data_IF_480147872976
#
_entry.id   IF_480147872976
#
_cell.length_a   1.000
_cell.length_b   1.000
_cell.length_c   1.000
_cell.angle_alpha   90.00
_cell.angle_beta   90.00
_cell.angle_gamma   90.00
#
_symmetry.space_group_name_H-M   'P 1'
#
loop_
_entity.id
_entity.type
_entity.pdbx_description
1 polymer ?
#
# COMPACT_ATOMS: atom_id res chain seq x y z
N UNK A 1 40.45 1.04 55.53
CA UNK A 1 40.44 0.71 53.70
C UNK A 1 39.00 0.75 53.17
N UNK A 2 38.86 2.40 52.19
CA UNK A 2 37.93 2.30 51.70
C UNK A 2 37.65 1.61 49.70
N UNK A 3 37.28 0.70 50.35
CA UNK A 3 37.34 0.25 49.02
C UNK A 3 36.15 0.80 47.42
N UNK A 4 36.74 1.69 46.34
CA UNK A 4 35.94 2.11 45.44
C UNK A 4 35.55 1.12 44.65
N UNK A 5 33.91 1.03 44.66
CA UNK A 5 33.52 0.17 43.87
C UNK A 5 33.66 0.69 42.26
N UNK A 6 34.26 0.28 41.03
CA UNK A 6 34.74 0.75 39.60
C UNK A 6 33.54 0.00 38.82
N UNK A 7 32.54 1.34 38.81
CA UNK A 7 31.19 0.44 38.06
C UNK A 7 31.38 0.79 36.73
N UNK A 8 32.21 -0.49 36.05
CA UNK A 8 32.14 -0.12 34.20
C UNK A 8 31.05 -0.34 33.71
N UNK A 9 30.43 0.95 32.90
CA UNK A 9 29.25 1.06 31.87
C UNK A 9 29.45 0.52 30.53
N UNK A 10 29.04 -0.64 30.57
CA UNK A 10 29.48 -1.71 29.32
C UNK A 10 28.52 -0.99 28.26
N UNK A 11 28.70 0.25 27.64
CA UNK A 11 27.81 0.29 26.25
C UNK A 11 27.45 -0.57 24.90
N UNK A 12 26.53 -1.04 25.45
CA UNK A 12 26.23 -2.11 24.42
C UNK A 12 25.56 -1.59 23.17
N UNK A 13 26.48 -0.73 22.24
CA UNK A 13 26.39 -0.74 21.23
C UNK A 13 25.36 -1.81 20.30
N UNK A 14 23.96 -1.44 20.36
CA UNK A 14 23.50 -1.97 19.38
C UNK A 14 23.50 -1.97 17.87
N UNK A 15 24.60 -2.52 16.98
CA UNK A 15 24.65 -2.47 15.90
C UNK A 15 23.46 -3.15 15.17
N UNK A 16 22.38 -1.83 14.71
CA UNK A 16 21.38 -2.84 13.96
C UNK A 16 21.98 -2.54 12.39
N UNK A 17 21.90 -3.98 12.53
CA UNK A 17 22.15 -4.34 10.83
C UNK A 17 21.14 -4.28 10.02
N UNK A 18 21.00 -2.78 9.25
CA UNK A 18 19.89 -2.77 8.44
C UNK A 18 20.06 -4.15 7.28
N UNK A 19 19.77 -5.23 7.29
CA UNK A 19 19.50 -5.99 6.44
C UNK A 19 18.42 -5.79 5.43
N UNK A 20 19.09 -5.69 4.28
CA UNK A 20 17.56 -6.20 2.99
C UNK A 20 16.86 -7.12 3.12
N UNK A 21 15.64 -7.24 3.17
CA UNK A 21 14.63 -8.12 3.55
C UNK A 21 14.74 -8.97 2.46
N UNK A 22 14.87 -10.26 2.97
CA UNK A 22 15.52 -11.50 2.61
C UNK A 22 14.64 -11.54 0.91
N UNK A 23 13.12 -11.50 1.20
CA UNK A 23 12.64 -11.05 -0.56
C UNK A 23 13.27 -10.60 -1.07
N UNK A 24 14.12 -9.50 -1.07
CA UNK A 24 14.67 -8.94 -2.54
C UNK A 24 16.15 -9.01 -2.61
N UNK A 25 16.12 -10.40 -2.09
CA UNK A 25 17.78 -11.38 -2.89
C UNK A 25 17.75 -11.14 -4.24
N UNK A 26 18.95 -10.90 -4.63
CA UNK A 26 19.44 -11.27 -5.99
C UNK A 26 19.20 -9.27 -6.40
N UNK A 27 18.40 -8.54 -6.02
CA UNK A 27 18.24 -7.11 -6.17
C UNK A 27 19.45 -5.99 -6.03
N UNK A 28 20.25 -5.45 -7.67
CA UNK A 28 21.21 -4.80 -7.03
C UNK A 28 20.43 -3.26 -6.59
N UNK A 29 20.38 -2.93 -5.73
CA UNK A 29 20.14 -1.95 -5.37
C UNK A 29 21.40 -0.55 -5.91
N UNK A 30 22.32 -0.77 -6.47
CA UNK A 30 23.03 0.70 -6.60
C UNK A 30 22.88 1.03 -7.50
N UNK A 31 22.15 0.16 -8.49
CA UNK A 31 20.93 0.60 -9.89
C UNK A 31 19.97 1.47 -9.45
N UNK A 32 19.63 2.19 -10.84
CA UNK A 32 18.56 3.57 -10.36
C UNK A 32 17.65 3.55 -11.70
N UNK A 33 16.63 4.31 -11.78
CA UNK A 33 16.07 4.26 -12.94
C UNK A 33 15.39 3.73 -13.59
N UNK A 34 15.09 2.99 -15.16
CA UNK A 34 14.58 1.23 -16.02
C UNK A 34 15.19 0.33 -15.08
N UNK A 35 16.64 -0.01 -15.02
CA UNK A 35 16.64 -1.21 -14.70
C UNK A 35 16.55 -1.27 -12.87
N UNK A 36 16.42 -0.53 -12.33
CA UNK A 36 15.79 -0.91 -10.81
C UNK A 36 14.65 -0.97 -10.93
N UNK A 37 13.77 -0.36 -11.76
CA UNK A 37 12.52 -0.63 -11.77
C UNK A 37 12.24 -2.34 -12.54
N UNK A 38 12.96 -2.54 -14.06
CA UNK A 38 12.76 -3.86 -14.40
C UNK A 38 12.85 -4.97 -13.43
N UNK A 39 13.79 -4.89 -12.99
CA UNK A 39 14.52 -5.87 -11.34
C UNK A 39 13.34 -5.90 -10.70
N UNK A 40 12.99 -4.95 -10.37
CA UNK A 40 11.47 -5.17 -9.02
C UNK A 40 10.26 -5.54 -9.99
N UNK A 41 9.83 -5.28 -10.84
CA UNK A 41 8.72 -5.88 -12.01
C UNK A 41 9.11 -7.18 -11.89
N UNK A 42 10.36 -7.50 -12.11
CA UNK A 42 10.43 -9.11 -12.54
C UNK A 42 10.42 -10.00 -10.79
N UNK A 43 11.01 -9.01 -10.10
CA UNK A 43 10.72 -9.98 -8.97
C UNK A 43 9.30 -9.67 -8.21
N UNK A 44 8.75 -9.14 -8.32
CA UNK A 44 7.15 -8.92 -7.85
C UNK A 44 6.11 -9.53 -9.55
N UNK A 45 6.75 -9.67 -10.19
CA UNK A 45 6.21 -10.64 -11.17
C UNK A 45 5.70 -11.88 -10.57
N UNK A 46 6.53 -12.79 -9.37
CA UNK A 46 6.34 -13.99 -8.88
C UNK A 46 5.46 -13.99 -8.06
N UNK A 47 4.29 -14.73 -8.01
CA UNK A 47 3.13 -15.15 -7.11
C UNK A 47 2.49 -16.70 -7.31
N UNK A 48 1.67 -15.98 -6.09
CA UNK A 48 0.57 -17.46 -6.27
C UNK A 48 -0.61 -17.62 -7.36
N UNK A 49 -0.07 -18.10 -8.27
CA UNK A 49 -1.14 -17.89 -9.24
C UNK A 49 -2.66 -18.51 -9.08
N UNK A 50 -2.51 -19.51 -8.33
CA UNK A 50 -3.85 -20.19 -7.70
C UNK A 50 -4.76 -19.45 -6.78
N UNK A 51 -4.08 -17.83 -6.17
CA UNK A 51 -5.00 -16.82 -5.80
C UNK A 51 -6.04 -16.67 -6.25
N UNK A 52 -6.88 -16.50 -5.58
CA UNK A 52 -8.10 -15.72 -5.98
C UNK A 52 -8.83 -14.81 -5.90
N UNK A 53 -9.35 -13.77 -6.55
CA UNK A 53 -10.76 -12.72 -6.44
C UNK A 53 -11.47 -13.19 -5.11
N UNK A 54 -11.49 -14.35 -4.79
CA UNK A 54 -12.60 -15.14 -3.45
C UNK A 54 -11.90 -14.49 -1.99
N UNK A 55 -10.46 -15.12 -2.62
CA UNK A 55 -10.04 -15.47 -1.12
C UNK A 55 -9.20 -13.72 -0.57
N UNK A 56 -9.84 -13.03 -1.67
CA UNK A 56 -9.44 -11.42 -1.10
C UNK A 56 -9.86 -11.30 0.12
N UNK A 57 -11.91 -11.70 0.19
CA UNK A 57 -12.22 -11.35 1.92
C UNK A 57 -11.56 -11.76 2.99
N UNK A 58 -11.58 -13.02 2.87
CA UNK A 58 -10.56 -13.78 4.01
C UNK A 58 -9.64 -13.26 4.42
N UNK A 59 -8.92 -12.87 3.13
CA UNK A 59 -7.15 -12.27 3.78
C UNK A 59 -7.51 -11.01 4.08
N UNK A 60 -8.35 -10.10 3.53
CA UNK A 60 -8.41 -8.71 4.19
C UNK A 60 -8.73 -8.97 5.71
N UNK A 61 -9.29 -9.56 6.25
CA UNK A 61 -9.41 -9.65 7.61
C UNK A 61 -8.34 -9.69 8.15
N UNK A 62 -7.24 -10.05 7.99
CA UNK A 62 -5.70 -10.02 8.47
C UNK A 62 -5.15 -9.25 8.08
N UNK A 63 -5.35 -8.68 6.59
CA UNK A 63 -4.21 -7.44 6.08
C UNK A 63 -4.61 -6.42 6.55
N UNK A 64 -5.94 -6.21 7.05
CA UNK A 64 -6.75 -4.90 6.83
C UNK A 64 -6.94 -4.94 8.67
N UNK A 65 -6.89 -5.33 9.75
CA UNK A 65 -7.09 -5.82 10.52
C UNK A 65 -6.90 -4.67 11.54
N UNK A 66 -7.08 -3.66 12.53
CA UNK A 66 -7.06 -2.34 12.94
C UNK A 66 -6.03 -3.00 14.50
N UNK A 67 -5.66 -3.98 14.88
CA UNK A 67 -5.47 -4.43 16.35
C UNK A 67 -4.34 -5.47 16.16
N UNK A 68 -4.00 -5.50 14.82
CA UNK A 68 -2.28 -6.43 14.12
C UNK A 68 -1.63 -6.27 15.34
N UNK A 69 -1.44 -6.95 16.41
CA UNK A 69 -0.70 -6.65 17.12
C UNK A 69 0.54 -8.12 17.29
N UNK A 70 1.28 -7.62 16.30
CA UNK A 70 2.69 -8.48 15.93
C UNK A 70 3.25 -8.94 16.92
N UNK A 71 3.26 -8.33 17.82
CA UNK A 71 4.36 -8.14 19.18
C UNK A 71 3.69 -8.83 20.24
N UNK A 72 2.39 -9.78 20.39
CA UNK A 72 2.09 -10.12 21.72
C UNK A 72 0.82 -11.49 21.30
N UNK A 73 0.50 -11.25 19.77
CA UNK A 73 -0.65 -12.56 19.68
C UNK A 73 -1.53 -13.04 20.29
N UNK A 74 -1.89 -11.58 20.61
CA UNK A 74 -3.08 -11.56 21.32
C UNK A 74 -4.09 -10.32 20.35
N UNK A 75 -4.57 -10.76 19.51
CA UNK A 75 -5.24 -10.00 18.58
C UNK A 75 -6.45 -10.52 19.24
N UNK A 76 -7.71 -9.55 19.20
CA UNK A 76 -9.23 -9.57 20.20
C UNK A 76 -9.78 -8.44 19.26
N UNK A 77 -8.86 -7.96 18.20
CA UNK A 77 -10.07 -6.90 17.23
C UNK A 77 -10.93 -8.28 16.53
N UNK A 78 -12.39 -7.27 15.78
CA UNK A 78 -13.04 -7.81 15.57
C UNK A 78 -13.18 -6.60 14.16
N UNK A 79 -12.42 -5.51 14.02
CA UNK A 79 -12.90 -4.91 12.93
C UNK A 79 -11.22 -4.63 11.96
N UNK A 80 -12.12 -4.50 10.66
CA UNK A 80 -11.30 -3.72 9.64
C UNK A 80 -10.98 -2.69 9.45
N UNK A 81 -10.03 -2.03 9.29
CA UNK A 81 -9.85 -0.54 8.25
C UNK A 81 -10.38 -0.45 7.06
N UNK A 82 -11.22 0.59 7.30
CA UNK A 82 -12.18 1.18 5.74
C UNK A 82 -11.38 1.89 5.01
N UNK A 83 -10.39 1.61 3.43
CA UNK A 83 -9.78 2.75 3.04
C UNK A 83 -10.93 3.82 2.50
N UNK A 84 -10.15 4.89 2.75
CA UNK A 84 -10.70 6.52 2.67
C UNK A 84 -11.84 6.36 3.80
N UNK A 85 -11.78 5.64 4.70
CA UNK A 85 -12.93 6.29 6.27
C UNK A 85 -11.92 6.99 6.82
N UNK A 86 -12.75 8.02 7.76
CA UNK A 86 -12.45 8.85 8.54
C UNK A 86 -12.73 9.10 9.88
N UNK A 87 -13.79 8.88 10.10
CA UNK A 87 -15.17 9.26 10.94
C UNK A 87 -15.98 7.61 11.78
N UNK A 88 -15.65 7.33 13.00
CA UNK A 88 -16.32 6.50 13.47
C UNK A 88 -17.45 7.19 14.73
N UNK A 89 -17.46 8.26 14.87
CA UNK A 89 -17.71 9.16 15.90
C UNK A 89 -18.98 10.04 16.54
N UNK A 90 -20.12 9.28 14.48
CA UNK A 90 -21.29 9.73 14.33
C UNK A 90 -22.56 8.77 14.29
N UNK A 91 -22.78 8.92 13.47
CA UNK A 91 -24.53 7.98 13.38
C UNK A 91 -24.62 7.52 11.39
N UNK A 92 -23.07 8.14 10.74
CA UNK A 92 -22.87 8.12 9.51
C UNK A 92 -21.77 6.98 8.99
N UNK A 93 -22.85 6.07 8.82
CA UNK A 93 -21.26 4.32 8.31
C UNK A 93 -20.43 4.40 6.97
N UNK A 94 -20.77 5.71 6.03
CA UNK A 94 -20.29 5.93 5.12
C UNK A 94 -19.21 5.96 5.14
N UNK A 95 -18.72 6.91 5.81
CA UNK A 95 -17.12 7.70 6.16
C UNK A 95 -16.68 7.03 7.24
N UNK A 96 -17.52 5.66 7.61
CA UNK A 96 -17.05 4.98 9.36
C UNK A 96 -15.40 5.04 8.70
N UNK A 97 -14.13 4.86 9.64
CA UNK A 97 -13.15 4.49 9.45
C UNK A 97 -12.83 2.94 9.77
N UNK A 98 -13.88 2.33 10.80
CA UNK A 98 -13.56 0.56 10.77
C UNK A 98 -15.23 0.06 10.59
N UNK A 99 -14.85 -1.23 10.39
CA UNK A 99 -16.26 -1.79 9.80
C UNK A 99 -15.52 -3.52 10.87
N UNK A 100 -17.31 -4.08 11.65
CA UNK A 100 -16.62 -5.43 11.97
C UNK A 100 -16.32 -6.33 10.95
N UNK A 101 -15.52 -6.89 10.71
CA UNK A 101 -14.78 -7.66 10.01
C UNK A 101 -16.03 -9.09 9.48
N UNK A 102 -16.95 -8.88 10.02
CA UNK A 102 -17.93 -10.00 9.88
C UNK A 102 -19.28 -9.45 8.80
N UNK A 103 -18.96 -8.14 9.06
CA UNK A 103 -20.07 -7.19 7.69
C UNK A 103 -19.39 -6.73 5.97
N UNK A 104 -18.96 -7.90 6.03
CA UNK A 104 -18.67 -8.18 4.46
C UNK A 104 -19.86 -8.10 3.58
N UNK A 105 -20.17 -7.71 2.90
CA UNK A 105 -21.29 -8.08 1.63
C UNK A 105 -21.32 -7.24 0.71
N UNK A 106 -22.67 -6.45 0.63
CA UNK A 106 -23.15 -5.43 -0.37
C UNK A 106 -23.94 -4.78 -0.05
N UNK A 107 -24.26 -4.68 1.08
CA UNK A 107 -25.75 -3.26 1.51
C UNK A 107 -25.31 -2.58 2.29
N UNK A 108 -26.12 -1.49 2.51
CA UNK A 108 -25.93 -0.48 3.21
C UNK A 108 -24.80 -0.70 4.43
N UNK A 109 -24.10 0.17 5.25
CA UNK A 109 -22.98 -0.28 6.10
C UNK A 109 -22.20 -2.12 5.81
N UNK A 110 -21.82 -1.84 5.19
CA UNK A 110 -21.58 -3.28 4.59
C UNK A 110 -20.13 -2.66 4.09
N UNK A 111 -19.11 -3.74 4.13
CA UNK A 111 -17.66 -3.18 3.61
C UNK A 111 -18.04 -3.93 2.40
N UNK A 112 -17.38 -4.09 1.17
CA UNK A 112 -16.70 -4.92 0.20
C UNK A 112 -15.09 -4.67 -0.38
N UNK A 113 -14.74 -5.45 -1.93
CA UNK A 113 -13.73 -4.82 -2.19
C UNK A 113 -13.76 -3.70 -2.92
N UNK A 114 -12.93 -2.77 -2.18
CA UNK A 114 -12.45 -1.33 -3.63
C UNK A 114 -11.50 -1.83 -3.95
N UNK A 115 -10.92 -1.47 -5.50
CA UNK A 115 -10.44 -1.91 -6.33
C UNK A 115 -9.51 -0.36 -6.40
N UNK A 116 -8.41 -0.46 -5.75
CA UNK A 116 -8.18 1.38 -5.80
C UNK A 116 -7.64 1.67 -6.81
N UNK A 117 -6.79 1.11 -7.73
CA UNK A 117 -6.77 1.17 -9.36
C UNK A 117 -7.78 0.29 -9.88
N UNK A 118 -9.08 1.29 -9.99
CA UNK A 118 -10.38 0.88 -10.80
C UNK A 118 -10.42 -0.10 -11.88
N UNK A 119 -10.76 -0.72 -12.37
CA UNK A 119 -10.59 -1.90 -13.14
C UNK A 119 -11.14 -1.48 -14.92
N UNK A 120 -11.99 -0.99 -14.36
CA UNK A 120 -12.14 0.01 -15.91
C UNK A 120 -11.04 1.01 -16.29
N UNK A 121 -10.31 1.35 -15.64
CA UNK A 121 -9.47 2.62 -15.99
C UNK A 121 -7.90 1.97 -16.65
N UNK A 122 -7.61 0.44 -16.46
CA UNK A 122 -6.81 -0.32 -16.65
C UNK A 122 -6.60 -0.94 -18.39
N UNK A 123 -5.80 -0.43 -19.06
CA UNK A 123 -6.12 -0.82 -20.96
C UNK A 123 -5.08 -2.07 -20.62
N UNK A 124 -5.92 -3.15 -21.07
CA UNK A 124 -7.14 -3.16 -21.58
C UNK A 124 -7.53 -3.49 -19.56
N UNK A 125 -8.73 -3.33 -19.46
CA UNK A 125 -9.40 -3.62 -18.28
C UNK A 125 -9.23 -4.90 -17.87
N UNK A 126 -9.68 -4.83 -16.25
CA UNK A 126 -9.37 -6.05 -15.78
C UNK A 126 -10.08 -7.24 -15.54
N UNK A 127 -11.18 -7.11 -16.37
CA UNK A 127 -11.86 -8.34 -16.30
C UNK A 127 -12.89 -8.25 -15.51
N UNK A 128 -13.85 -9.62 -15.42
CA UNK A 128 -15.04 -9.53 -14.10
C UNK A 128 -14.56 -9.87 -12.74
N UNK A 129 -15.37 -9.85 -12.34
CA UNK A 129 -15.12 -9.98 -10.65
C UNK A 129 -15.80 -11.53 -9.75
N UNK A 130 -15.26 -12.72 -10.81
CA UNK A 130 -15.87 -13.83 -10.07
C UNK A 130 -14.85 -14.18 -9.20
N UNK A 131 -15.51 -14.73 -7.95
CA UNK A 131 -14.38 -15.37 -7.09
C UNK A 131 -13.94 -16.13 -7.04
N UNK A 132 -13.84 -16.90 -8.75
CA UNK A 132 -13.17 -17.82 -9.09
C UNK A 132 -11.57 -17.30 -9.62
N UNK A 133 -11.90 -15.89 -10.16
CA UNK A 133 -10.71 -15.17 -11.17
C UNK A 133 -9.86 -14.80 -10.42
N UNK A 134 -8.47 -15.00 -11.35
CA UNK A 134 -7.38 -14.68 -10.73
C UNK A 134 -6.31 -13.90 -11.49
N UNK A 135 -4.73 -13.65 -11.34
CA UNK A 135 -4.74 -12.12 -12.03
C UNK A 135 -4.90 -11.15 -11.33
N UNK A 136 -4.07 -10.12 -12.36
CA UNK A 136 -4.57 -8.70 -11.80
C UNK A 136 -5.98 -8.38 -11.21
N UNK A 137 -7.03 -9.12 -11.46
CA UNK A 137 -8.16 -8.46 -10.91
C UNK A 137 -8.17 -8.94 -9.40
N UNK A 138 -7.42 -10.25 -9.03
CA UNK A 138 -7.32 -10.53 -8.13
C UNK A 138 -6.07 -10.26 -6.78
N UNK A 139 -5.52 -9.10 -7.91
CA UNK A 139 -4.13 -8.64 -7.16
C UNK A 139 -4.42 -7.93 -5.35
N UNK A 140 -4.35 -8.95 -4.33
CA UNK A 140 -3.97 -8.06 -3.01
C UNK A 140 -3.78 -7.17 -2.74
N UNK A 141 -2.71 -6.61 -3.23
CA UNK A 141 -1.85 -5.29 -3.31
C UNK A 141 -3.01 -4.07 -3.78
N UNK A 142 -3.87 -4.05 -4.78
CA UNK A 142 -4.84 -3.67 -4.86
C UNK A 142 -6.11 -3.35 -4.36
N UNK A 143 -6.73 -4.78 -3.38
CA UNK A 143 -7.71 -4.76 -2.99
C UNK A 143 -7.68 -4.36 -1.50
N UNK A 144 -8.47 -3.44 -1.28
CA UNK A 144 -9.06 -3.08 -0.01
C UNK A 144 -10.34 -3.21 0.81
N UNK A 145 -10.89 -2.92 1.74
CA UNK A 145 -11.86 -3.01 2.54
C UNK A 145 -12.26 -1.61 2.23
N UNK A 146 -13.63 -1.40 1.89
CA UNK A 146 -14.06 -0.07 1.33
C UNK A 146 -15.60 0.05 2.08
N UNK A 147 -16.17 0.78 2.54
CA UNK A 147 -17.99 1.07 2.94
C UNK A 147 -18.09 0.85 1.39
N UNK A 148 -19.28 0.46 1.10
CA UNK A 148 -20.13 -0.45 0.01
C UNK A 148 -20.62 1.21 -0.47
N UNK A 149 -21.06 1.73 -0.04
CA UNK A 149 -21.97 3.08 -0.65
C UNK A 149 -20.31 4.21 -0.54
N UNK A 150 -19.69 4.42 0.02
CA UNK A 150 -18.45 5.12 -0.31
C UNK A 150 -17.67 4.40 -1.37
N UNK A 151 -17.33 3.39 -1.85
CA UNK A 151 -16.80 2.97 -2.94
C UNK A 151 -17.39 3.11 -4.29
N UNK A 152 -18.86 3.09 -4.14
CA UNK A 152 -19.80 3.66 -4.95
C UNK A 152 -19.82 5.12 -5.02
N UNK A 153 -19.59 5.65 -4.39
CA UNK A 153 -19.33 7.21 -4.54
C UNK A 153 -18.05 7.32 -5.35
N UNK A 154 -17.33 7.05 -5.04
CA UNK A 154 -15.63 7.27 -5.48
C UNK A 154 -15.78 6.56 -6.96
N UNK A 155 -16.87 5.23 -6.98
CA UNK A 155 -16.54 4.84 -8.69
C UNK A 155 -15.46 4.23 -9.27
N UNK A 156 -14.80 5.19 -10.35
CA UNK A 156 -13.96 4.91 -11.37
C UNK A 156 -13.34 6.68 -11.32
N UNK A 157 -13.51 7.67 -10.26
CA UNK A 157 -12.82 8.60 -10.12
C UNK A 157 -11.16 8.58 -10.32
N UNK A 158 -10.88 8.97 -10.90
CA UNK A 158 -9.16 9.47 -10.98
C UNK A 158 -8.56 10.31 -9.42
N UNK A 159 -8.10 9.41 -9.08
CA UNK A 159 -7.21 10.48 -7.83
C UNK A 159 -6.89 11.97 -8.39
N UNK A 160 -7.36 12.64 -7.25
CA UNK A 160 -6.69 14.00 -7.72
C UNK A 160 -6.34 14.69 -6.07
N UNK A 161 -5.63 15.92 -6.09
CA UNK A 161 -5.11 16.68 -5.30
C UNK A 161 -6.53 16.99 -4.55
N UNK A 162 -5.85 17.25 -2.73
CA UNK A 162 -6.99 17.80 -1.63
C UNK A 162 -6.22 18.20 -0.38
N UNK A 163 -7.08 18.43 0.11
CA UNK A 163 -6.61 18.33 1.66
C UNK A 163 -8.01 17.79 2.62
N UNK A 164 -7.46 17.26 3.93
CA UNK A 164 -8.14 16.51 5.03
C UNK A 164 -8.89 15.65 4.53
N UNK A 165 -10.35 15.23 5.15
CA UNK A 165 -11.17 14.02 4.81
C UNK A 165 -11.46 13.22 3.42
N UNK A 166 -11.43 12.26 2.68
CA UNK A 166 -11.72 11.79 1.32
C UNK A 166 -12.77 12.29 1.29
N UNK A 167 -12.73 12.38 -0.36
CA UNK A 167 -14.08 12.76 -1.44
C UNK A 167 -13.88 13.50 -2.77
N UNK A 168 -14.50 13.76 -3.42
CA UNK A 168 -14.51 14.17 -4.62
C UNK A 168 -13.54 15.60 -4.55
N UNK A 169 -12.57 16.00 -5.06
CA UNK A 169 -11.72 17.08 -4.86
C UNK A 169 -11.20 16.93 -6.82
N UNK A 170 -11.18 18.55 -6.96
CA UNK A 170 -9.93 18.97 -8.26
C UNK A 170 -10.61 18.12 -9.57
N UNK A 171 -11.98 17.56 -9.52
CA UNK A 171 -12.08 16.73 -10.46
C UNK A 171 -12.18 15.09 -10.71
N UNK A 172 -11.86 15.15 -9.64
CA UNK A 172 -11.24 13.52 -9.17
C UNK A 172 -11.83 13.05 -8.03
N UNK A 173 -10.91 12.70 -6.99
CA UNK A 173 -11.29 12.21 -6.08
C UNK A 173 -10.04 12.05 -5.17
N UNK A 174 -10.31 12.69 -3.70
CA UNK A 174 -9.34 12.83 -3.11
C UNK A 174 -9.45 11.72 -1.76
N UNK A 175 -8.36 10.68 -1.38
CA UNK A 175 -8.34 9.36 -0.95
C UNK A 175 -8.35 10.08 0.81
N UNK A 176 -7.82 11.46 0.99
CA UNK A 176 -7.93 11.61 2.49
C UNK A 176 -6.22 11.85 2.87
N UNK A 177 -6.05 13.26 4.20
CA UNK A 177 -5.25 12.94 4.47
C UNK A 177 -4.15 11.86 5.32
N UNK A 178 -5.28 10.40 5.49
CA UNK A 178 -4.23 9.50 6.03
C UNK A 178 -4.16 8.18 5.45
N UNK A 179 -4.71 8.59 3.98
CA UNK A 179 -4.69 7.58 3.03
C UNK A 179 -3.92 7.64 1.75
N UNK A 180 -3.63 9.20 1.38
CA UNK A 180 -2.74 9.49 0.24
C UNK A 180 -1.40 8.76 0.12
N UNK A 181 -0.43 8.18 0.57
CA UNK A 181 0.66 7.99 0.69
C UNK A 181 0.04 5.84 0.61
N UNK A 182 -0.68 5.78 0.83
CA UNK A 182 -0.85 4.25 0.40
C UNK A 182 -1.79 3.85 -0.74
N UNK A 183 -2.60 5.13 -0.72
CA UNK A 183 -3.31 4.98 -2.22
C UNK A 183 -1.83 5.01 -3.53
N UNK A 184 -0.98 6.22 -3.36
CA UNK A 184 0.67 6.81 -3.69
C UNK A 184 1.09 5.51 -3.97
N UNK A 185 1.77 4.70 -3.18
CA UNK A 185 2.14 3.46 -2.87
C UNK A 185 1.29 2.30 -3.83
N UNK A 186 -0.01 1.78 -3.87
CA UNK A 186 -0.60 0.67 -4.41
C UNK A 186 -0.60 1.14 -5.88
N UNK A 187 -0.46 2.39 -6.41
CA UNK A 187 -0.35 3.04 -7.71
C UNK A 187 1.12 2.91 -8.21
N UNK A 188 1.63 3.12 -7.57
CA UNK A 188 3.45 2.32 -8.05
C UNK A 188 3.09 1.00 -8.65
N UNK A 189 2.90 0.43 -7.27
CA UNK A 189 2.74 -1.18 -7.45
C UNK A 189 2.41 -1.76 -8.67
N UNK A 190 1.28 -1.06 -8.85
CA UNK A 190 0.06 -1.86 -9.78
C UNK A 190 0.92 -1.18 -11.33
N UNK A 191 1.64 0.16 -10.99
CA UNK A 191 2.66 0.46 -12.32
C UNK A 191 3.44 -0.65 -12.45
N UNK A 192 4.07 -0.77 -11.50
CA UNK A 192 5.40 -1.63 -11.62
C UNK A 192 5.44 -3.06 -12.26
N UNK A 193 3.99 -3.71 -11.65
CA UNK A 193 3.79 -4.88 -11.99
C UNK A 193 3.12 -5.20 -13.16
N UNK A 194 2.01 -4.34 -13.50
CA UNK A 194 1.69 -4.31 -14.68
C UNK A 194 1.48 -3.70 -16.09
N UNK A 195 2.60 -2.76 -16.20
CA UNK A 195 3.50 -1.62 -16.58
C UNK A 195 2.32 -1.01 -17.57
N UNK A 196 1.92 -0.87 -18.95
CA UNK A 196 1.78 -0.26 -19.90
C UNK A 196 -0.02 -0.72 -19.81
N UNK A 197 -0.83 -1.49 -18.95
CA UNK A 197 -1.83 -1.89 -18.24
C UNK A 197 -2.24 -1.04 -17.06
N UNK A 198 -1.43 -0.20 -16.15
CA UNK A 198 -1.64 0.03 -15.12
C UNK A 198 -1.06 1.68 -15.31
N UNK A 199 -1.31 2.08 -16.29
CA UNK A 199 -0.62 3.77 -15.78
C UNK A 199 -0.61 4.74 -15.19
N UNK A 200 0.14 5.43 -14.69
CA UNK A 200 -0.31 6.33 -13.86
C UNK A 200 -1.26 7.34 -14.29
N UNK A 201 -0.74 7.41 -15.32
CA UNK A 201 -2.17 8.63 -15.86
C UNK A 201 -3.29 8.33 -15.88
N UNK A 202 -3.92 6.93 -15.81
CA UNK A 202 -5.12 6.50 -16.26
C UNK A 202 -5.88 6.61 -14.89
N UNK A 203 -4.63 6.50 -13.56
CA UNK A 203 -5.85 6.54 -12.37
C UNK A 203 -5.64 8.09 -11.48
N UNK A 204 -4.54 8.57 -11.91
CA UNK A 204 -4.33 9.98 -11.23
C UNK A 204 -4.62 11.16 -12.24
N UNK A 205 -4.92 12.41 -11.94
CA UNK A 205 -5.29 13.25 -12.64
C UNK A 205 -3.72 14.42 -11.89
N UNK A 206 -2.53 14.94 -13.04
CA UNK A 206 -2.11 15.89 -12.60
C UNK A 206 -0.49 15.71 -13.69
N UNK A 207 0.80 16.11 -13.76
CA UNK A 207 1.80 16.55 -14.34
C UNK A 207 2.50 15.19 -14.04
N UNK A 208 3.29 14.60 -15.11
CA UNK A 208 4.35 13.23 -15.12
C UNK A 208 5.59 13.87 -14.84
N UNK A 209 5.99 13.13 -14.23
CA UNK A 209 7.95 13.40 -13.43
C UNK A 209 8.82 13.00 -14.77
N UNK A 210 9.19 14.06 -15.09
CA UNK A 210 10.21 14.34 -16.39
C UNK A 210 9.72 13.16 -17.48
N UNK A 211 10.31 12.50 -17.50
CA UNK A 211 9.99 11.39 -19.04
C UNK A 211 9.96 10.00 -18.35
N UNK A 212 9.45 9.68 -16.93
CA UNK A 212 9.34 8.43 -16.10
C UNK A 212 8.17 7.91 -16.35
N UNK A 213 6.93 8.45 -17.24
CA UNK A 213 5.54 8.63 -16.71
C UNK A 213 4.80 8.24 -15.45
N UNK A 214 5.19 8.16 -14.49
CA UNK A 214 5.27 8.58 -12.75
C UNK A 214 4.22 9.61 -12.92
N UNK A 215 3.48 9.98 -12.11
CA UNK A 215 2.81 11.04 -11.84
C UNK A 215 3.29 11.90 -10.25
N UNK A 216 3.43 12.84 -10.86
CA UNK A 216 4.39 14.02 -9.46
C UNK A 216 2.81 13.70 -8.05
N UNK A 217 2.17 13.47 -8.51
CA UNK A 217 1.11 13.57 -7.73
C UNK A 217 1.57 12.32 -6.77
N UNK A 218 1.47 11.33 -7.21
CA UNK A 218 1.44 9.84 -6.20
C UNK A 218 3.31 10.07 -5.59
N UNK A 219 4.53 10.48 -6.65
CA UNK A 219 5.60 10.59 -5.61
C UNK A 219 5.48 11.74 -4.70
N UNK A 220 4.57 12.80 -4.73
CA UNK A 220 4.21 13.66 -3.57
C UNK A 220 3.50 13.32 -2.25
N UNK A 221 2.65 12.33 -2.62
CA UNK A 221 2.06 11.65 -1.21
C UNK A 221 2.99 10.61 -0.93
N UNK A 222 3.38 9.67 -1.92
CA UNK A 222 4.62 9.09 -1.15
C UNK A 222 5.64 9.48 0.06
N UNK A 223 5.32 10.78 -0.16
CA UNK A 223 6.39 11.67 0.49
C UNK A 223 5.85 12.19 1.85
N UNK A 224 4.27 12.88 1.21
CA UNK A 224 3.69 13.46 2.35
C UNK A 224 3.08 12.57 3.73
N UNK A 225 3.16 11.49 3.17
CA UNK A 225 1.97 10.43 3.72
C UNK A 225 2.77 9.41 4.11
N UNK A 226 4.13 9.01 4.90
CA UNK A 226 5.18 7.85 5.34
C UNK A 226 4.23 6.47 5.31
N UNK A 227 5.19 5.57 5.16
CA UNK A 227 4.55 4.40 5.39
C UNK A 227 4.10 3.61 6.81
N UNK A 228 2.79 3.36 7.15
CA UNK A 228 2.18 2.94 8.34
C UNK A 228 2.85 1.59 8.89
N UNK A 229 2.53 1.32 9.83
CA UNK A 229 3.02 -0.42 10.43
C UNK A 229 1.42 -0.88 9.85
N UNK A 230 0.10 -0.20 9.16
CA UNK A 230 -1.01 -1.02 8.94
C UNK A 230 -0.24 -1.68 7.91
N UNK A 231 0.44 -0.53 6.67
CA UNK A 231 0.62 -1.24 5.48
C UNK A 231 1.49 -2.04 5.38
N UNK A 232 2.50 -1.91 6.65
CA UNK A 232 3.70 -3.20 6.52
C UNK A 232 3.35 -4.42 6.66
N UNK A 233 2.19 -4.63 7.93
CA UNK A 233 1.46 -6.01 8.06
C UNK A 233 0.90 -6.38 6.73
N UNK A 234 0.36 -5.62 6.30
CA UNK A 234 -0.32 -5.81 4.96
C UNK A 234 0.38 -6.83 3.74
N UNK A 235 1.98 -5.94 3.71
CA UNK A 235 2.93 -6.23 2.94
C UNK A 235 3.45 -7.38 3.39
N UNK A 236 3.88 -7.53 4.88
CA UNK A 236 4.40 -9.10 5.62
C UNK A 236 3.52 -10.25 5.35
N UNK A 237 1.95 -10.33 5.22
CA UNK A 237 1.59 -11.15 5.26
C UNK A 237 0.75 -11.51 3.98
N UNK A 238 0.92 -11.00 2.94
CA UNK A 238 0.76 -11.17 1.45
C UNK A 238 2.41 -12.00 0.96
N UNK A 239 3.22 -11.64 1.40
CA UNK A 239 4.51 -12.50 0.90
C UNK A 239 4.36 -13.73 1.01
N UNK A 240 3.46 -13.79 2.74
CA UNK A 240 2.88 -15.67 2.65
C UNK A 240 1.70 -16.09 1.74
N UNK A 241 0.89 -15.70 1.58
CA UNK A 241 -0.43 -15.65 0.93
C UNK A 241 -0.40 -15.77 -0.51
N UNK A 242 -0.20 -14.98 -1.42
CA UNK A 242 0.20 -14.23 -2.58
C UNK A 242 1.76 -14.30 -2.87
N UNK A 243 2.79 -14.38 -1.95
CA UNK A 243 4.01 -14.52 -2.62
C UNK A 243 4.90 -13.33 -2.76
N UNK A 244 4.16 -11.97 -3.21
CA UNK A 244 4.89 -11.35 -3.37
C UNK A 244 4.49 -9.92 -2.48
N UNK A 245 5.83 -8.93 -2.69
CA UNK A 245 4.92 -7.45 -1.86
C UNK A 245 5.39 -6.10 -2.84
N UNK A 246 5.05 -5.40 -2.08
CA UNK A 246 5.13 -4.27 -2.76
C UNK A 246 6.24 -3.22 -2.24
N UNK A 247 7.00 -3.02 -2.90
CA UNK A 247 8.76 -2.52 -2.57
C UNK A 247 8.06 -1.12 -2.13
N UNK A 248 7.32 -0.68 -2.64
CA UNK A 248 7.33 0.90 -2.18
C UNK A 248 6.85 0.91 -0.81
N UNK A 249 6.26 -0.04 0.05
CA UNK A 249 5.99 -0.08 1.25
C UNK A 249 7.15 -0.56 2.04
N UNK A 250 7.69 -1.61 1.53
CA UNK A 250 9.08 -2.02 2.25
C UNK A 250 10.09 -0.95 2.59
N UNK A 251 10.12 -0.17 1.39
CA UNK A 251 10.74 1.07 1.18
C UNK A 251 10.19 2.29 0.03
N UNK A 252 10.10 3.59 0.66
CA UNK A 252 9.34 3.95 -0.17
C UNK A 252 10.51 4.96 -1.34
N UNK A 253 11.90 5.23 -0.79
CA UNK A 253 13.00 5.41 -1.50
C UNK A 253 13.01 4.75 -2.62
N UNK A 254 12.34 3.93 -2.76
CA UNK A 254 12.83 3.04 -4.31
C UNK A 254 11.78 4.08 -5.31
N UNK A 255 11.03 4.71 -5.20
CA UNK A 255 10.30 5.50 -6.09
C UNK A 255 11.08 6.05 -6.41
N UNK A 256 11.57 7.01 -5.53
CA UNK A 256 12.75 7.84 -5.85
C UNK A 256 13.66 7.93 -6.61
N UNK A 257 14.69 6.53 -6.27
CA UNK A 257 15.62 6.15 -7.24
C UNK A 257 14.89 5.55 -8.67
N UNK A 258 13.97 5.35 -8.90
CA UNK A 258 13.66 5.14 -10.50
C UNK A 258 12.63 6.03 -10.94
N UNK A 259 11.93 7.01 -10.52
CA UNK A 259 11.48 7.74 -10.53
C UNK A 259 12.05 9.33 -10.41
N UNK A 260 12.86 9.12 -9.62
CA UNK A 260 13.10 10.84 -9.17
C UNK A 260 12.12 11.75 -8.22
N UNK A 261 11.91 12.44 -8.27
CA UNK A 261 11.31 13.30 -7.38
C UNK A 261 11.97 13.65 -6.01
N UNK A 262 10.58 14.67 -5.21
CA UNK A 262 11.29 14.79 -3.53
C UNK A 262 12.05 12.97 -2.77
N UNK A 263 12.86 13.43 -2.05
CA UNK A 263 13.16 12.06 -1.82
C UNK A 263 12.01 11.78 -0.87
N UNK A 264 11.91 10.20 -0.51
CA UNK A 264 11.22 9.60 0.02
C UNK A 264 11.99 9.15 1.44
N UNK A 265 11.59 8.66 2.40
CA UNK A 265 12.31 7.79 3.42
C UNK A 265 12.29 6.87 2.80
N UNK A 266 13.95 6.71 3.64
CA UNK A 266 15.10 5.35 3.04
C UNK A 266 14.61 4.66 4.58
N UNK A 267 13.71 3.83 4.55
CA UNK A 267 13.48 2.57 5.69
C UNK A 267 14.33 1.38 6.33
N UNK A 268 15.55 1.70 4.74
CA UNK A 268 16.42 0.60 5.07
C UNK A 268 17.51 1.45 5.44
N UNK A 269 17.96 2.85 5.34
CA UNK A 269 18.86 3.61 5.58
C UNK A 269 20.40 2.98 4.94
N UNK A 270 20.27 2.56 3.91
CA UNK A 270 21.32 2.16 2.82
C UNK A 270 21.22 2.27 1.56
N UNK A 271 20.22 3.30 1.25
CA UNK A 271 19.88 3.62 -0.42
C UNK A 271 20.17 5.26 -0.55
N UNK A 272 20.36 5.95 0.73
CA UNK A 272 20.16 6.99 0.79
C UNK A 272 21.42 7.94 1.17
N UNK A 273 22.43 7.28 1.21
CA UNK A 273 24.03 7.70 1.15
C UNK A 273 24.60 7.90 -0.52
N UNK A 274 24.65 8.96 -0.12
CA UNK A 274 25.68 10.07 -0.93
C UNK A 274 26.63 10.16 -0.59
#
# INVERSE_FOLDING_TARGET
MKIKLLITFLLISTNLIFAQESYYNGIDFSQNGQTLYTALQNKISNYNTAFTYGDNRDTMKTTDDEDFNDADNNDTSTTVWLIYGYNDTDASCINDRTRNENLFGGSNCEYNREHVFARSLAVPEMGDTSNSNTGIVADPHNIRPSDVQFNNQRGSLKFATGSGNAGPSNGGWYPGDEWKGDVARMMMYMYTRYDDQCKPEYVGIGALQGTTEMLQLFLQWNVDDPVSAFEYQKNQYLETVYGNRNPFIDNPYLATKIWGGTAAEDKWGTLGID
#
